data_IF_870752817029
#
_entry.id   IF_870752817029
#
_cell.length_a   1.000
_cell.length_b   1.000
_cell.length_c   1.000
_cell.angle_alpha   90.00
_cell.angle_beta   90.00
_cell.angle_gamma   90.00
#
_symmetry.space_group_name_H-M   'P 1'
#
loop_
_entity.id
_entity.type
_entity.pdbx_description
1 polymer ?
#
# COMPACT_ATOMS: atom_id res chain seq x y z
N UNK A 1 7.93 52.70 -53.30
CA UNK A 1 6.77 51.92 -52.41
C UNK A 1 7.28 50.33 -51.85
N UNK A 2 7.94 50.48 -50.99
CA UNK A 2 8.42 48.87 -50.69
C UNK A 2 7.59 48.58 -49.69
N UNK A 3 7.24 47.15 -49.66
CA UNK A 3 6.59 46.58 -48.30
C UNK A 3 7.17 45.75 -47.54
N UNK A 4 7.36 46.66 -46.03
CA UNK A 4 7.64 45.93 -45.12
C UNK A 4 6.70 44.72 -44.37
N UNK A 5 7.52 43.50 -44.40
CA UNK A 5 6.53 42.61 -43.99
C UNK A 5 7.10 42.48 -42.34
N UNK A 6 6.24 42.64 -41.46
CA UNK A 6 6.59 41.69 -40.11
C UNK A 6 6.11 40.80 -39.89
N UNK A 7 7.19 40.42 -39.20
CA UNK A 7 6.73 38.75 -38.55
C UNK A 7 6.25 39.04 -37.33
N UNK A 8 5.46 38.13 -36.81
CA UNK A 8 5.26 38.32 -35.61
C UNK A 8 5.59 37.12 -34.89
N UNK A 9 6.53 37.24 -34.42
CA UNK A 9 6.96 35.97 -33.08
C UNK A 9 6.58 35.58 -32.00
N UNK A 10 5.69 34.60 -32.04
CA UNK A 10 5.16 34.08 -30.96
C UNK A 10 6.28 33.47 -29.94
N UNK A 11 6.62 33.94 -28.94
CA UNK A 11 7.13 33.43 -28.07
C UNK A 11 5.99 32.73 -27.56
N UNK A 12 5.56 31.04 -27.13
CA UNK A 12 5.00 30.47 -26.72
C UNK A 12 6.04 30.42 -25.20
N UNK A 13 5.32 31.04 -24.00
CA UNK A 13 5.92 30.98 -22.94
C UNK A 13 5.45 29.27 -22.35
N UNK A 14 6.23 28.60 -22.31
CA UNK A 14 6.82 26.91 -21.62
C UNK A 14 6.32 27.29 -19.84
N UNK A 15 4.87 27.29 -19.66
CA UNK A 15 4.72 27.18 -18.34
C UNK A 15 5.15 26.08 -17.62
N UNK A 16 6.68 26.11 -16.92
CA UNK A 16 6.48 24.95 -16.18
C UNK A 16 5.48 24.72 -15.23
N UNK A 17 4.35 23.79 -15.45
CA UNK A 17 3.45 23.25 -14.76
C UNK A 17 4.26 22.69 -13.28
N UNK A 18 4.17 23.35 -12.58
CA UNK A 18 5.15 22.73 -11.16
C UNK A 18 3.31 21.42 -10.94
N UNK A 19 3.60 20.08 -11.57
CA UNK A 19 2.94 19.14 -10.79
C UNK A 19 2.78 18.95 -9.46
N UNK A 20 2.04 19.47 -8.60
CA UNK A 20 2.00 19.39 -6.84
C UNK A 20 1.28 17.81 -6.95
N UNK A 21 2.67 17.22 -6.79
CA UNK A 21 2.54 15.77 -6.54
C UNK A 21 1.61 15.20 -5.34
N UNK A 22 0.42 14.49 -5.18
CA UNK A 22 -0.55 14.29 -3.99
C UNK A 22 -0.03 13.42 -3.25
N UNK A 23 -0.06 13.83 -1.89
CA UNK A 23 0.62 13.30 -0.81
C UNK A 23 0.50 12.17 -0.48
N UNK A 24 1.53 11.34 -0.20
CA UNK A 24 1.67 9.64 -0.37
C UNK A 24 0.63 9.39 0.85
N UNK A 25 0.26 7.92 0.74
CA UNK A 25 -0.73 7.47 1.84
C UNK A 25 -0.08 6.19 2.29
N UNK A 26 0.11 5.94 3.61
CA UNK A 26 0.61 4.85 4.28
C UNK A 26 -0.13 4.16 5.72
N UNK A 27 0.24 2.81 6.36
CA UNK A 27 -0.17 2.63 7.31
C UNK A 27 0.13 1.10 7.89
N UNK A 28 0.36 1.06 8.84
CA UNK A 28 0.60 -0.43 9.53
C UNK A 28 -0.17 -1.04 10.35
N UNK A 29 -0.66 -2.20 10.82
CA UNK A 29 -1.29 -2.65 12.28
C UNK A 29 -0.68 -2.65 13.42
N UNK A 30 0.61 -2.85 13.46
CA UNK A 30 1.65 -2.55 14.45
C UNK A 30 2.67 -1.37 14.29
N UNK A 31 2.87 -0.70 15.59
CA UNK A 31 3.53 0.37 15.12
C UNK A 31 5.14 -0.01 15.13
N UNK A 32 5.82 1.43 14.09
CA UNK A 32 7.37 1.09 14.79
C UNK A 32 7.91 1.89 15.99
N UNK A 33 9.16 0.43 16.25
CA UNK A 33 9.60 0.44 17.63
C UNK A 33 10.73 0.17 17.47
N UNK A 34 11.70 1.04 18.03
CA UNK A 34 13.05 1.34 18.00
C UNK A 34 13.56 0.17 18.62
N UNK A 35 13.15 0.20 19.22
CA UNK A 35 13.77 -0.98 20.94
C UNK A 35 13.22 -2.67 20.42
N UNK A 36 12.41 -3.20 19.63
CA UNK A 36 12.09 -3.97 19.21
C UNK A 36 11.85 -4.62 17.86
N UNK A 37 11.87 -5.90 17.23
CA UNK A 37 11.67 -6.44 16.21
C UNK A 37 10.20 -5.74 15.48
N UNK A 38 10.57 -4.75 14.43
CA UNK A 38 9.52 -3.61 13.93
C UNK A 38 9.79 -3.26 12.57
N UNK A 39 9.20 -3.04 11.94
CA UNK A 39 8.80 -2.22 10.33
C UNK A 39 8.15 -0.83 10.42
N UNK A 40 9.10 -0.19 9.50
CA UNK A 40 8.70 1.38 8.79
C UNK A 40 8.04 1.09 8.05
N UNK A 41 7.08 1.28 7.51
CA UNK A 41 5.98 1.69 6.35
C UNK A 41 5.80 3.16 5.84
N UNK A 42 6.70 3.32 4.62
CA UNK A 42 6.28 4.85 4.23
C UNK A 42 6.97 4.97 2.90
N UNK A 43 7.21 6.71 3.04
CA UNK A 43 7.73 6.55 1.41
C UNK A 43 9.86 6.84 1.98
N UNK A 44 10.33 6.76 0.94
CA UNK A 44 11.94 6.51 0.63
C UNK A 44 12.35 8.04 0.87
N UNK A 45 13.51 8.49 1.30
CA UNK A 45 14.17 9.52 1.37
C UNK A 45 15.07 9.70 -0.30
N UNK A 46 15.57 10.90 -0.15
CA UNK A 46 16.27 11.32 -1.65
C UNK A 46 17.81 10.24 -0.70
N UNK A 47 18.63 9.79 -1.63
CA UNK A 47 19.54 9.01 -1.48
C UNK A 47 20.02 8.00 -0.63
N UNK A 48 20.57 7.70 -0.15
CA UNK A 48 20.63 6.20 0.52
C UNK A 48 22.09 5.27 0.63
N UNK A 49 22.45 4.42 1.09
CA UNK A 49 23.85 3.73 1.12
C UNK A 49 23.23 2.38 0.80
N UNK A 50 23.66 1.74 -0.37
CA UNK A 50 23.07 0.18 -1.04
C UNK A 50 22.01 0.32 -1.58
N UNK A 51 20.88 0.89 -1.25
CA UNK A 51 19.69 1.25 -1.74
C UNK A 51 19.05 2.55 -1.81
N UNK A 52 19.63 3.10 -2.95
CA UNK A 52 19.67 4.72 -3.05
C UNK A 52 18.29 4.52 -3.66
N UNK A 53 17.70 6.10 -3.19
CA UNK A 53 15.95 6.35 -4.27
C UNK A 53 16.02 7.58 -4.65
N UNK A 54 15.64 8.34 -5.47
CA UNK A 54 15.13 9.42 -5.77
C UNK A 54 14.17 10.05 -4.58
N UNK A 55 13.75 9.42 -3.72
CA UNK A 55 13.05 9.90 -2.92
C UNK A 55 11.15 9.89 -2.91
N UNK A 56 10.54 9.45 -2.39
CA UNK A 56 9.19 9.62 -2.46
C UNK A 56 8.71 8.50 -3.01
N UNK A 57 9.19 7.84 -3.46
CA UNK A 57 8.90 5.67 -3.51
C UNK A 57 8.35 5.44 -2.07
N UNK A 58 6.82 4.71 -2.27
CA UNK A 58 6.28 3.87 -1.49
C UNK A 58 7.49 2.36 -0.94
N UNK A 59 7.45 2.50 0.01
CA UNK A 59 8.61 1.66 0.90
C UNK A 59 8.34 0.82 2.11
N UNK A 60 9.21 -0.22 2.23
CA UNK A 60 9.30 -0.53 3.69
C UNK A 60 11.12 -0.65 4.41
N UNK A 61 11.09 -0.35 5.88
CA UNK A 61 12.12 -0.10 6.60
C UNK A 61 12.35 -1.56 7.63
N UNK A 62 12.84 -2.09 8.03
CA UNK A 62 13.30 -3.09 8.99
C UNK A 62 13.95 -2.21 10.17
N UNK A 63 13.88 -2.29 11.50
CA UNK A 63 14.01 -1.60 12.28
C UNK A 63 15.97 -2.39 12.47
N UNK A 64 16.29 -3.48 12.91
CA UNK A 64 17.01 -4.19 12.66
C UNK A 64 18.68 -3.72 11.67
N UNK A 65 17.91 -3.27 10.50
CA UNK A 65 18.47 -3.18 9.06
C UNK A 65 18.45 -1.19 9.42
N UNK A 66 20.14 -0.95 9.31
CA UNK A 66 20.16 0.54 9.18
C UNK A 66 18.94 1.68 9.86
N UNK A 67 18.58 1.08 10.92
CA UNK A 67 17.88 1.91 11.59
C UNK A 67 16.24 1.70 11.21
N UNK A 68 15.91 0.75 10.29
CA UNK A 68 14.53 1.21 10.20
C UNK A 68 14.19 2.37 8.94
N UNK A 69 15.65 2.23 8.01
CA UNK A 69 15.70 3.28 6.81
C UNK A 69 14.68 2.32 5.58
N UNK A 70 13.59 3.34 4.98
CA UNK A 70 12.68 2.85 4.05
C UNK A 70 13.50 2.85 3.13
N UNK A 71 13.07 1.68 2.26
CA UNK A 71 13.86 1.10 0.74
C UNK A 71 12.91 1.04 -0.63
N UNK A 72 12.70 1.02 -1.40
CA UNK A 72 11.45 1.18 -2.09
C UNK A 72 11.29 -0.10 -2.65
N UNK A 73 9.67 -0.49 -2.62
CA UNK A 73 8.60 -1.67 -2.75
C UNK A 73 9.54 -1.93 -4.20
N UNK A 74 9.69 -0.81 -4.94
CA UNK A 74 9.91 -1.38 -6.78
C UNK A 74 11.67 -1.28 -7.16
N UNK A 75 12.45 -1.39 -6.14
CA UNK A 75 13.65 -1.89 -5.73
C UNK A 75 13.63 -3.47 -5.57
N UNK A 76 12.81 -3.80 -4.31
CA UNK A 76 12.86 -5.01 -4.07
C UNK A 76 12.32 -6.14 -4.37
N UNK A 77 11.35 -5.55 -5.53
CA UNK A 77 11.49 -6.63 -6.77
C UNK A 77 11.81 -7.04 -7.52
N UNK A 78 12.77 -6.61 -7.60
CA UNK A 78 14.48 -7.35 -7.94
C UNK A 78 14.94 -8.19 -7.83
N UNK A 79 14.92 -8.48 -6.64
CA UNK A 79 15.57 -9.40 -5.66
C UNK A 79 14.38 -10.96 -5.25
N UNK A 80 13.52 -10.82 -5.81
CA UNK A 80 12.29 -11.61 -5.28
C UNK A 80 11.07 -11.53 -7.11
N UNK A 81 11.43 -12.36 -6.99
CA UNK A 81 10.20 -12.78 -8.61
C UNK A 81 8.91 -12.46 -7.77
N UNK A 82 7.71 -12.37 -8.42
CA UNK A 82 6.49 -12.64 -7.98
C UNK A 82 5.98 -14.48 -8.25
N UNK A 83 5.06 -14.61 -7.46
CA UNK A 83 4.55 -15.71 -7.14
C UNK A 83 3.27 -15.80 -8.97
N UNK A 84 2.67 -17.23 -8.70
CA UNK A 84 1.65 -16.37 -9.36
C UNK A 84 0.11 -15.84 -8.82
N UNK A 85 0.16 -15.46 -7.45
CA UNK A 85 -0.56 -14.35 -7.12
C UNK A 85 -0.03 -13.15 -7.31
N UNK A 86 1.20 -13.28 -7.97
CA UNK A 86 1.41 -11.69 -8.21
C UNK A 86 2.31 -11.15 -6.71
N UNK A 87 2.47 -12.00 -5.73
CA UNK A 87 2.84 -11.45 -4.50
C UNK A 87 4.82 -12.24 -4.19
N UNK A 88 5.67 -10.86 -3.91
CA UNK A 88 7.05 -11.03 -3.96
C UNK A 88 7.78 -11.25 -2.32
N UNK A 89 8.02 -12.73 -2.27
CA UNK A 89 8.53 -12.95 -0.95
C UNK A 89 9.97 -12.63 -0.84
N UNK A 90 10.59 -12.14 0.38
CA UNK A 90 11.60 -11.69 0.65
C UNK A 90 12.05 -11.83 1.85
N UNK A 91 12.87 -13.14 1.84
CA UNK A 91 13.12 -13.71 3.46
C UNK A 91 15.10 -13.35 3.94
N UNK A 92 15.46 -13.01 4.82
CA UNK A 92 16.65 -13.49 5.35
C UNK A 92 16.65 -13.49 6.79
N UNK A 93 16.42 -14.60 7.33
CA UNK A 93 16.07 -14.81 9.04
C UNK A 93 17.24 -14.89 9.36
N UNK A 94 18.34 -15.57 8.72
CA UNK A 94 19.76 -16.50 9.04
C UNK A 94 20.92 -15.54 8.82
N UNK A 95 21.29 -15.51 7.49
CA UNK A 95 22.93 -15.05 7.43
C UNK A 95 22.81 -14.16 6.09
N UNK A 96 23.55 -13.29 5.77
CA UNK A 96 23.92 -12.50 4.70
C UNK A 96 24.38 -10.77 5.28
N UNK A 97 24.23 -9.84 4.55
CA UNK A 97 23.98 -8.69 5.20
C UNK A 97 23.06 -8.39 5.50
N UNK A 98 21.83 -8.51 5.63
CA UNK A 98 20.31 -8.51 5.72
C UNK A 98 20.16 -9.46 6.77
N UNK A 99 21.22 -10.16 7.75
CA UNK A 99 20.76 -11.25 8.69
C UNK A 99 19.69 -10.37 9.54
N UNK A 100 18.61 -11.15 9.96
CA UNK A 100 17.43 -10.92 10.65
C UNK A 100 16.70 -9.67 10.55
N UNK A 101 17.28 -9.95 9.30
CA UNK A 101 15.65 -8.88 8.64
C UNK A 101 13.91 -9.28 8.59
N UNK A 102 14.11 -10.79 9.11
CA UNK A 102 12.81 -11.43 8.80
C UNK A 102 12.22 -11.98 7.34
N UNK A 103 10.69 -11.98 7.49
CA UNK A 103 10.15 -12.43 6.39
C UNK A 103 8.74 -11.19 5.88
N UNK A 104 9.24 -11.16 4.81
CA UNK A 104 8.06 -10.01 3.97
C UNK A 104 7.19 -10.94 2.81
N UNK A 105 5.84 -10.76 2.67
CA UNK A 105 5.21 -10.97 1.94
C UNK A 105 4.48 -9.87 0.99
N UNK A 106 4.34 -9.19 -0.07
CA UNK A 106 4.11 -8.46 -0.84
C UNK A 106 3.55 -7.90 -1.97
N UNK A 107 2.38 -7.36 -2.51
CA UNK A 107 1.88 -7.20 -3.54
C UNK A 107 1.71 -5.44 -4.57
N UNK A 108 1.91 -5.48 -5.57
CA UNK A 108 1.96 -3.91 -6.12
C UNK A 108 0.24 -4.19 -6.81
N UNK A 109 -0.54 -2.63 -6.72
CA UNK A 109 -1.75 -2.53 -6.95
C UNK A 109 -1.56 -2.55 -8.61
N UNK A 110 -1.44 -3.66 -8.95
CA UNK A 110 -1.62 -3.29 -10.92
C UNK A 110 -0.68 -1.86 -11.50
N UNK A 111 -1.43 -1.33 -12.17
CA UNK A 111 -0.73 0.10 -12.95
C UNK A 111 -0.74 1.02 -11.56
N UNK A 112 -0.67 1.26 -10.22
CA UNK A 112 -0.39 2.10 -9.26
C UNK A 112 0.78 1.91 -8.47
N UNK A 113 1.65 3.14 -8.52
CA UNK A 113 2.59 2.55 -6.95
C UNK A 113 2.25 2.53 -5.62
N UNK A 114 1.41 1.84 -5.39
CA UNK A 114 0.81 0.98 -4.95
C UNK A 114 0.91 -0.16 -3.79
N UNK A 115 1.44 -0.69 -3.04
CA UNK A 115 1.81 -1.58 -2.46
C UNK A 115 1.31 -1.91 -1.21
N UNK A 116 1.01 -3.44 -1.06
CA UNK A 116 0.53 -3.64 0.57
C UNK A 116 1.11 -5.17 0.55
N UNK A 117 1.17 -5.52 2.02
CA UNK A 117 1.99 -6.71 2.38
C UNK A 117 1.92 -6.78 3.58
N UNK A 118 2.89 -8.02 4.38
CA UNK A 118 2.50 -8.20 5.85
C UNK A 118 4.28 -8.39 5.90
N UNK A 119 4.40 -8.69 7.18
CA UNK A 119 6.04 -8.83 7.70
C UNK A 119 5.61 -9.66 8.70
N UNK A 120 6.97 -10.29 9.21
CA UNK A 120 7.20 -11.04 10.93
C UNK A 120 8.48 -11.65 10.83
N UNK A 121 9.20 -11.29 11.66
CA UNK A 121 10.14 -11.45 12.09
C UNK A 121 10.81 -12.86 11.53
N UNK A 122 10.05 -13.87 11.60
CA UNK A 122 10.29 -15.04 11.27
C UNK A 122 9.69 -16.12 10.80
N UNK A 123 9.00 -15.54 10.37
CA UNK A 123 7.60 -15.94 9.16
C UNK A 123 6.86 -16.81 9.68
N UNK A 124 6.55 -17.08 10.85
CA UNK A 124 5.57 -18.05 11.69
C UNK A 124 4.36 -17.95 12.02
N UNK A 125 3.27 -18.55 11.52
CA UNK A 125 1.65 -18.37 11.58
C UNK A 125 1.72 -17.76 13.18
N UNK A 126 2.31 -17.84 14.19
CA UNK A 126 1.96 -18.04 15.52
C UNK A 126 3.29 -15.99 15.72
N UNK A 127 3.92 -15.93 14.86
CA UNK A 127 5.03 -14.79 15.14
C UNK A 127 4.04 -13.47 15.58
N UNK A 128 4.46 -12.95 16.83
CA UNK A 128 3.68 -11.60 17.74
C UNK A 128 3.75 -10.86 16.98
N UNK A 129 5.01 -10.73 15.43
CA UNK A 129 5.62 -9.30 15.30
C UNK A 129 5.03 -8.96 14.11
N UNK A 130 4.16 -10.24 13.27
CA UNK A 130 3.28 -10.06 12.07
C UNK A 130 2.63 -8.90 12.02
N UNK A 131 2.59 -7.70 11.70
CA UNK A 131 2.20 -6.51 10.71
C UNK A 131 1.89 -6.60 9.13
N UNK A 132 0.60 -6.23 9.11
CA UNK A 132 0.21 -5.98 7.63
C UNK A 132 -0.03 -4.50 7.48
N UNK A 133 0.52 -4.17 6.00
CA UNK A 133 0.55 -2.60 5.49
C UNK A 133 0.17 -2.39 4.50
N UNK A 134 0.50 -1.21 4.04
CA UNK A 134 0.13 -0.95 3.06
C UNK A 134 1.06 0.75 2.58
N UNK A 135 1.79 0.74 1.46
CA UNK A 135 2.14 2.55 1.12
C UNK A 135 1.84 2.51 -0.29
N UNK A 136 1.22 3.76 -0.66
CA UNK A 136 1.26 4.14 -1.91
C UNK A 136 1.46 5.86 -2.22
N UNK A 137 1.73 5.91 -3.45
CA UNK A 137 1.52 7.16 -4.06
C UNK A 137 0.47 8.11 -4.35
N UNK A 138 0.09 9.04 -4.20
CA UNK A 138 -0.88 9.94 -5.22
C UNK A 138 -2.27 9.79 -4.58
N UNK A 139 -2.73 10.22 -3.03
CA UNK A 139 -3.91 9.69 -2.49
C UNK A 139 -4.50 10.84 -3.18
N UNK A 140 -5.54 10.26 -3.65
CA UNK A 140 -6.77 10.69 -4.46
C UNK A 140 -7.13 12.12 -3.48
N UNK A 141 -7.24 13.18 -4.24
CA UNK A 141 -7.62 14.58 -4.24
C UNK A 141 -8.57 14.61 -4.87
N UNK A 142 -9.03 13.88 -5.72
CA UNK A 142 -10.44 13.91 -6.62
C UNK A 142 -11.24 13.11 -6.64
N UNK A 143 -12.06 12.96 -5.06
CA UNK A 143 -12.79 11.81 -4.68
C UNK A 143 -14.11 12.02 -6.02
N UNK A 144 -14.86 10.86 -6.41
CA UNK A 144 -15.79 11.06 -6.71
C UNK A 144 -17.46 11.32 -5.83
N UNK A 145 -17.77 12.21 -6.22
CA UNK A 145 -18.87 13.07 -5.06
C UNK A 145 -20.39 12.29 -4.83
N UNK A 146 -20.16 11.47 -5.56
CA UNK A 146 -21.75 10.63 -5.55
C UNK A 146 -21.12 9.04 -6.73
N UNK A 147 -22.04 8.33 -6.92
CA UNK A 147 -22.31 6.72 -7.81
C UNK A 147 -22.00 5.77 -6.66
N UNK A 148 -21.70 4.75 -7.75
CA UNK A 148 -21.12 3.39 -6.99
C UNK A 148 -19.83 3.03 -7.72
N UNK A 149 -18.66 2.70 -6.78
CA UNK A 149 -17.56 1.74 -7.96
C UNK A 149 -17.54 0.41 -6.97
N UNK A 150 -16.88 -0.48 -8.04
CA UNK A 150 -16.17 -1.38 -7.31
C UNK A 150 -14.78 -1.94 -7.73
N UNK A 151 -14.60 -2.47 -6.18
CA UNK A 151 -13.09 -2.62 -6.64
C UNK A 151 -12.68 -4.20 -6.73
N UNK A 152 -11.81 -4.79 -7.82
CA UNK A 152 -11.33 -6.17 -7.32
C UNK A 152 -10.37 -6.03 -6.15
N UNK A 153 -10.15 -6.82 -4.99
CA UNK A 153 -9.26 -6.61 -4.26
C UNK A 153 -9.09 -8.51 -3.85
N UNK A 154 -7.50 -7.65 -3.46
CA UNK A 154 -6.38 -8.97 -2.96
C UNK A 154 -5.83 -8.94 -1.61
N UNK A 155 -6.14 -9.84 -0.83
CA UNK A 155 -5.65 -9.70 0.29
C UNK A 155 -4.24 -10.32 1.03
N UNK A 156 -3.28 -10.44 1.96
CA UNK A 156 -2.59 -11.14 2.58
C UNK A 156 -2.32 -10.89 3.65
N UNK A 157 -2.77 -12.47 4.38
CA UNK A 157 -2.46 -12.80 5.67
C UNK A 157 -1.83 -14.04 5.75
N UNK A 158 -0.84 -14.06 6.60
CA UNK A 158 0.11 -15.13 6.95
C UNK A 158 0.49 -15.81 5.67
N UNK A 159 0.64 -15.43 4.62
CA UNK A 159 0.90 -15.71 3.50
C UNK A 159 1.43 -17.22 3.20
N UNK A 160 1.53 -17.98 2.59
CA UNK A 160 2.16 -19.38 2.56
C UNK A 160 2.48 -19.58 1.04
N UNK A 161 2.24 -18.92 0.18
CA UNK A 161 1.90 -19.05 -1.35
C UNK A 161 0.68 -19.58 -1.96
N UNK A 162 -0.67 -20.02 -1.62
CA UNK A 162 -1.47 -20.36 -1.58
C UNK A 162 -2.90 -19.97 -0.97
N UNK A 163 -2.61 -19.24 0.08
CA UNK A 163 -3.73 -19.09 0.53
C UNK A 163 -3.85 -17.31 0.58
N UNK A 164 -3.82 -16.56 -0.85
CA UNK A 164 -4.32 -15.19 -1.34
C UNK A 164 -5.92 -15.16 -0.67
N UNK A 165 -5.72 -14.18 -0.24
CA UNK A 165 -7.89 -13.57 0.03
C UNK A 165 -8.19 -12.80 -1.94
N UNK A 166 -9.56 -12.98 -1.70
CA UNK A 166 -9.57 -12.89 -3.20
C UNK A 166 -11.27 -11.95 -2.79
N UNK A 167 -11.33 -10.91 -3.69
CA UNK A 167 -13.20 -10.01 -3.25
C UNK A 167 -13.55 -9.08 -3.79
N UNK A 168 -14.19 -8.40 -3.29
CA UNK A 168 -14.71 -7.06 -4.10
C UNK A 168 -15.02 -6.29 -3.05
N UNK A 169 -14.63 -4.85 -2.99
CA UNK A 169 -14.96 -3.86 -2.18
C UNK A 169 -16.17 -3.29 -2.94
N UNK A 170 -17.18 -2.46 -2.57
CA UNK A 170 -18.03 -1.41 -2.85
C UNK A 170 -17.67 -0.42 -2.72
N UNK A 171 -17.64 0.80 -2.99
CA UNK A 171 -17.73 2.29 -2.77
C UNK A 171 -19.03 3.13 -2.93
N UNK A 172 -19.83 3.43 -1.89
CA UNK A 172 -20.59 4.37 -2.53
C UNK A 172 -20.30 5.44 -1.99
N UNK A 173 -19.86 6.64 -3.33
CA UNK A 173 -19.32 7.87 -2.74
C UNK A 173 -20.01 8.74 -2.13
N UNK A 174 -21.67 8.56 -3.03
CA UNK A 174 -22.63 9.62 -2.47
C UNK A 174 -23.02 9.20 -0.88
N UNK A 175 -23.14 7.63 -0.14
CA UNK A 175 -23.37 7.44 1.06
C UNK A 175 -22.14 7.83 1.95
N UNK A 176 -20.92 7.70 1.01
CA UNK A 176 -19.53 7.72 1.85
C UNK A 176 -18.93 6.79 2.49
N UNK A 177 -19.21 5.86 1.92
CA UNK A 177 -19.10 4.08 2.51
C UNK A 177 -18.60 3.45 1.41
N UNK A 178 -16.96 2.47 1.96
CA UNK A 178 -16.63 1.40 1.56
C UNK A 178 -17.13 0.09 2.30
N UNK A 179 -17.63 -0.88 1.84
CA UNK A 179 -17.72 -1.85 1.94
C UNK A 179 -17.27 -3.33 1.54
N UNK A 180 -17.38 -4.53 1.58
CA UNK A 180 -17.12 -5.75 1.29
C UNK A 180 -16.47 -6.90 1.83
N UNK A 181 -15.89 -7.91 1.14
CA UNK A 181 -15.18 -8.85 2.32
C UNK A 181 -14.11 -9.30 1.02
N UNK A 182 -12.74 -10.07 1.40
CA UNK A 182 -11.82 -11.06 0.70
C UNK A 182 -11.71 -12.03 1.30
N UNK A 183 -11.84 -13.16 1.07
CA UNK A 183 -11.88 -14.68 1.67
C UNK A 183 -10.97 -15.24 1.13
N UNK A 184 -10.42 -16.84 1.46
CA UNK A 184 -10.19 -17.91 0.97
C UNK A 184 -10.90 -18.92 1.67
N UNK A 185 -10.54 -20.74 1.38
CA UNK A 185 -11.63 -21.28 1.80
C UNK A 185 -11.34 -21.32 3.81
N UNK A 186 -10.11 -20.47 4.12
CA UNK A 186 -9.75 -20.36 5.63
C UNK A 186 -9.84 -19.78 5.99
N UNK A 187 -10.21 -18.29 5.45
CA UNK A 187 -10.40 -17.22 6.23
C UNK A 187 -11.13 -16.01 5.64
N UNK A 188 -12.05 -15.48 6.04
CA UNK A 188 -12.71 -14.14 5.29
C UNK A 188 -12.71 -12.98 6.43
N UNK A 189 -12.01 -12.21 5.55
CA UNK A 189 -12.30 -10.66 6.34
C UNK A 189 -13.26 -9.72 5.60
N UNK A 190 -13.52 -8.99 6.56
CA UNK A 190 -14.96 -7.81 5.80
C UNK A 190 -14.42 -6.65 6.34
N UNK A 191 -14.71 -5.24 5.58
CA UNK A 191 -14.88 -4.37 5.93
C UNK A 191 -16.19 -3.86 6.19
N UNK A 192 -16.41 -2.34 6.90
CA UNK A 192 -17.34 -1.65 6.82
C UNK A 192 -16.50 0.01 7.36
N UNK A 193 -16.30 0.56 6.12
CA UNK A 193 -15.52 2.04 6.57
C UNK A 193 -16.58 3.02 6.06
N UNK A 194 -16.46 4.24 6.63
CA UNK A 194 -16.06 5.73 6.18
C UNK A 194 -15.61 6.23 5.20
N UNK A 195 -15.80 6.87 4.48
CA UNK A 195 -15.01 7.40 3.13
C UNK A 195 -14.94 8.93 3.64
N UNK A 196 -13.20 9.53 3.57
CA UNK A 196 -13.65 11.03 3.91
C UNK A 196 -12.88 11.60 2.76
N UNK A 197 -13.06 12.57 3.08
CA UNK A 197 -12.97 13.84 2.07
C UNK A 197 -11.41 13.84 1.38
N UNK A 198 -10.24 13.39 2.63
CA UNK A 198 -8.97 13.77 2.21
C UNK A 198 -8.45 12.42 1.67
N UNK A 199 -9.23 11.64 0.84
CA UNK A 199 -9.46 10.24 0.07
C UNK A 199 -9.19 8.99 0.87
N UNK A 200 -8.95 9.02 2.48
CA UNK A 200 -8.58 8.26 3.48
C UNK A 200 -10.15 7.40 3.90
N UNK A 201 -9.95 6.17 3.92
CA UNK A 201 -11.14 5.51 4.85
C UNK A 201 -10.16 4.63 6.21
N UNK A 202 -11.78 4.73 7.29
CA UNK A 202 -11.60 3.80 8.21
C UNK A 202 -12.80 3.09 8.57
N UNK A 203 -12.85 2.03 9.56
CA UNK A 203 -13.94 1.82 9.95
C UNK A 203 -13.77 0.21 10.57
N UNK A 204 -14.73 -0.50 10.69
CA UNK A 204 -14.66 -1.91 11.08
C UNK A 204 -14.50 -2.69 10.44
N UNK A 205 -13.59 -3.65 10.96
CA UNK A 205 -13.41 -5.23 10.34
C UNK A 205 -13.76 -6.37 10.77
N UNK A 206 -14.13 -7.68 10.43
CA UNK A 206 -14.33 -8.41 10.96
C UNK A 206 -13.36 -10.11 10.46
N UNK A 207 -12.73 -10.91 11.31
CA UNK A 207 -11.60 -12.01 10.67
C UNK A 207 -12.22 -13.21 11.59
N UNK A 208 -12.60 -13.89 10.68
CA UNK A 208 -12.98 -15.64 11.84
C UNK A 208 -13.99 -15.17 13.19
N UNK A 209 -15.08 -14.25 13.26
CA UNK A 209 -15.56 -13.67 14.48
C UNK A 209 -14.82 -12.88 15.56
N UNK A 210 -13.54 -12.42 15.07
CA UNK A 210 -13.11 -11.40 15.87
C UNK A 210 -13.52 -9.83 14.94
N UNK A 211 -13.78 -9.13 15.78
CA UNK A 211 -13.91 -7.38 15.33
C UNK A 211 -12.58 -6.55 15.50
N UNK A 212 -12.66 -6.17 14.69
CA UNK A 212 -11.23 -5.71 14.41
C UNK A 212 -11.46 -3.89 13.85
N UNK A 213 -10.54 -2.98 13.25
CA UNK A 213 -10.52 -1.98 12.70
C UNK A 213 -9.77 -2.12 11.61
N UNK A 214 -10.41 -1.35 10.32
CA UNK A 214 -9.46 -1.08 9.05
C UNK A 214 -9.42 0.17 9.19
N UNK A 215 -8.49 0.63 8.29
CA UNK A 215 -8.07 1.40 7.52
C UNK A 215 -7.03 1.73 5.98
N UNK A 216 -7.24 3.15 5.34
CA UNK A 216 -6.62 2.94 3.86
C UNK A 216 -6.94 4.47 3.53
N UNK A 217 -6.24 4.25 2.11
CA UNK A 217 -6.52 5.32 1.10
C UNK A 217 -6.94 4.47 0.01
N UNK A 218 -7.54 5.84 -1.19
CA UNK A 218 -7.98 5.51 -2.27
C UNK A 218 -6.64 6.42 -2.97
N UNK A 219 -6.33 5.98 -3.88
CA UNK A 219 -5.10 6.82 -4.76
C UNK A 219 -5.31 6.74 -6.35
N UNK A 220 -4.98 7.40 -6.86
CA UNK A 220 -4.93 7.80 -8.26
C UNK A 220 -6.26 8.64 -8.36
N UNK A 221 -6.27 8.81 -10.14
CA UNK A 221 -7.36 9.73 -10.01
C UNK A 221 -8.67 9.36 -10.54
N UNK A 222 -9.61 10.01 -9.66
CA UNK A 222 -11.09 9.15 -9.22
C UNK A 222 -11.28 8.18 -8.47
N UNK A 223 -10.41 8.15 -7.33
CA UNK A 223 -10.19 6.93 -6.91
C UNK A 223 -10.00 5.52 -7.33
N UNK A 224 -9.16 5.20 -8.92
CA UNK A 224 -8.88 4.28 -9.84
C UNK A 224 -8.28 2.88 -8.93
N UNK A 225 -7.74 3.21 -7.73
CA UNK A 225 -6.85 2.06 -6.74
C UNK A 225 -7.73 2.27 -5.01
N UNK A 226 -7.10 1.30 -4.30
CA UNK A 226 -7.27 1.65 -2.76
C UNK A 226 -6.31 1.02 -2.26
N UNK A 227 -6.21 0.84 -1.39
CA UNK A 227 -5.14 -0.16 -0.41
C UNK A 227 -5.27 0.21 1.27
N UNK A 228 -5.05 -0.62 2.03
CA UNK A 228 -5.38 -0.70 3.46
C UNK A 228 -4.84 -1.80 4.10
N UNK A 229 -5.22 -1.69 6.02
CA UNK A 229 -5.24 -2.78 6.63
C UNK A 229 -6.35 -3.12 7.20
N UNK A 230 -7.01 -4.37 8.00
CA UNK A 230 -7.39 -4.68 9.20
C UNK A 230 -6.55 -5.08 10.20
N UNK A 231 -7.18 -4.31 11.22
CA UNK A 231 -6.10 -4.54 12.60
C UNK A 231 -6.90 -5.29 13.55
N UNK A 232 -6.57 -6.37 14.37
CA UNK A 232 -6.76 -7.12 15.18
C UNK A 232 -5.93 -6.82 16.51
N UNK A 233 -6.34 -6.35 17.54
CA UNK A 233 -5.69 -5.63 18.63
C UNK A 233 -5.21 -7.35 19.43
N UNK A 234 -6.66 -7.59 19.70
CA UNK A 234 -6.61 -8.76 20.31
C UNK A 234 -5.80 -10.37 19.85
N UNK A 235 -5.17 -10.66 18.92
CA UNK A 235 -4.90 -11.34 18.16
C UNK A 235 -4.41 -10.95 16.34
N UNK A 236 -3.38 -10.31 16.59
CA UNK A 236 -2.51 -10.33 15.35
C UNK A 236 -1.99 -11.14 14.31
N UNK A 237 -2.40 -12.35 14.40
CA UNK A 237 -2.61 -13.13 13.55
C UNK A 237 -3.61 -12.90 12.47
N UNK A 238 -4.48 -12.06 12.86
CA UNK A 238 -5.58 -12.21 11.62
C UNK A 238 -5.33 -10.12 11.15
N UNK A 239 -4.55 -9.94 11.08
CA UNK A 239 -3.92 -8.68 11.00
C UNK A 239 -4.15 -8.92 9.24
N UNK A 240 -4.17 -8.15 8.62
CA UNK A 240 -4.64 -8.38 7.18
C UNK A 240 -4.53 -7.01 6.15
N UNK A 241 -3.88 -7.07 5.32
CA UNK A 241 -2.95 -6.35 4.47
C UNK A 241 -3.95 -6.43 2.82
N UNK A 242 -4.58 -4.86 2.51
CA UNK A 242 -5.33 -5.56 1.13
C UNK A 242 -5.41 -4.09 0.48
N UNK A 243 -5.60 -4.71 -1.43
CA UNK A 243 -5.14 -3.49 -2.44
C UNK A 243 -6.01 -4.07 -3.69
N UNK A 244 -6.69 -2.81 -4.16
CA UNK A 244 -7.73 -3.19 -5.22
C UNK A 244 -7.76 -2.16 -6.09
N UNK A 245 -7.62 -2.44 -7.41
CA UNK A 245 -8.71 -1.69 -8.84
C UNK A 245 -9.83 -1.65 -8.68
N UNK A 246 -9.63 -0.24 -9.30
CA UNK A 246 -11.53 0.07 -9.70
C UNK A 246 -12.20 -1.07 -11.31
N UNK A 247 -12.83 -1.54 -11.54
CA UNK A 247 -13.74 -1.95 -11.81
C UNK A 247 -13.98 -1.15 -13.49
N UNK A 248 -13.23 -1.77 -14.37
CA UNK A 248 -14.31 -0.41 -15.57
C UNK A 248 -15.06 -0.54 -15.52
#
# INVERSE_FOLDING_TARGET
>A
MNKVKVLIAVLGTCGLVTQVMADPGFGQTQKFDANKPSINVGVTKQGGSGHGSPGGEPGVGVHSIAGGQIVSFSGLTRYAAADANGIHKISMPGSGSHNGMGVFNFSKVANADVYFGEWSQTGKVNDTTHTAYYSGKDVTTNLPTGGIATYTVKGINQYSGSNALHGTFTADFGQKRLTGSIANSALTVGINSAIKADGSFAGRATAGGAVGRNSGHFFGDNAASLAGTATFTSDHSKDTAFGGTKNP
#
